data_IF_100090907249
#
_entry.id   IF_100090907249
#
_cell.length_a   1.000
_cell.length_b   1.000
_cell.length_c   1.000
_cell.angle_alpha   90.00
_cell.angle_beta   90.00
_cell.angle_gamma   90.00
#
_symmetry.space_group_name_H-M   'P 1'
#
loop_
_entity.id
_entity.type
_entity.pdbx_description
1 polymer ?
#
# COMPACT_ATOMS: atom_id res chain seq x y z
N UNK A 1 -17.78 -21.27 17.55
CA UNK A 1 -17.55 -21.54 16.15
C UNK A 1 -16.40 -21.40 16.17
N UNK A 2 -15.81 -22.71 15.21
CA UNK A 2 -14.35 -22.94 15.09
C UNK A 2 -13.83 -22.22 13.86
N UNK A 3 -12.97 -21.36 14.16
CA UNK A 3 -12.46 -21.22 12.52
C UNK A 3 -11.75 -22.64 11.71
N UNK A 4 -12.56 -23.03 10.99
CA UNK A 4 -12.20 -24.64 9.93
C UNK A 4 -11.00 -23.32 9.13
N UNK A 5 -9.87 -24.73 9.62
CA UNK A 5 -8.49 -24.30 8.92
C UNK A 5 -8.43 -23.78 7.35
N UNK A 6 -7.73 -23.11 6.29
CA UNK A 6 -7.89 -22.55 5.25
C UNK A 6 -8.87 -23.75 4.24
N UNK A 7 -9.60 -23.43 3.84
CA UNK A 7 -10.92 -23.21 2.58
C UNK A 7 -10.38 -23.96 2.14
N UNK A 8 -9.54 -23.76 0.90
CA UNK A 8 -9.34 -24.49 0.05
C UNK A 8 -7.57 -25.29 0.21
N UNK A 9 -8.15 -26.72 -0.25
CA UNK A 9 -7.44 -27.85 0.26
C UNK A 9 -7.00 -28.50 -1.34
N UNK A 10 -5.93 -28.52 -1.67
CA UNK A 10 -5.45 -28.83 -3.39
C UNK A 10 -4.02 -29.18 -3.17
N UNK A 11 -3.99 -30.63 -3.83
CA UNK A 11 -2.74 -31.55 -4.36
C UNK A 11 -2.28 -32.09 -2.84
N UNK A 12 -1.05 -32.45 -3.48
CA UNK A 12 -0.09 -33.18 -2.27
C UNK A 12 1.44 -32.82 -2.38
N UNK A 13 1.74 -32.54 -1.50
CA UNK A 13 3.72 -31.74 -1.47
C UNK A 13 4.46 -33.26 -2.54
N UNK A 14 5.22 -32.79 -2.96
CA UNK A 14 5.94 -33.48 -3.32
C UNK A 14 6.60 -34.78 -2.79
N UNK A 15 6.39 -35.96 -3.15
CA UNK A 15 7.05 -37.36 -2.45
C UNK A 15 5.80 -38.24 -1.50
N UNK A 16 4.68 -37.79 -1.85
CA UNK A 16 3.48 -38.42 -0.89
C UNK A 16 2.64 -39.54 -2.07
N UNK A 17 2.47 -40.56 -1.61
CA UNK A 17 1.41 -41.57 -2.59
C UNK A 17 0.16 -40.65 -2.72
N UNK A 18 -0.59 -41.72 -3.90
CA UNK A 18 -1.93 -40.99 -4.60
C UNK A 18 -3.08 -40.59 -3.67
N UNK A 19 -3.28 -41.26 -2.03
CA UNK A 19 -3.85 -40.90 -1.46
C UNK A 19 -3.89 -40.32 -0.12
N UNK A 20 -2.96 -39.49 0.05
CA UNK A 20 -2.64 -38.38 0.36
C UNK A 20 -3.01 -37.38 1.10
N UNK A 21 -3.68 -36.73 2.13
CA UNK A 21 -4.51 -36.15 2.61
C UNK A 21 -4.29 -34.51 1.65
N UNK A 22 -4.92 -33.97 1.26
CA UNK A 22 -4.98 -32.80 0.52
C UNK A 22 -4.22 -31.85 1.22
N UNK A 23 -3.16 -30.80 1.07
CA UNK A 23 -2.60 -29.73 1.94
C UNK A 23 -3.66 -28.49 1.57
N UNK A 24 -3.96 -27.75 2.51
CA UNK A 24 -3.87 -26.13 2.29
C UNK A 24 -3.01 -25.38 1.05
N UNK A 25 -3.87 -24.57 0.05
CA UNK A 25 -3.08 -24.42 -0.66
C UNK A 25 -2.21 -23.02 -0.12
N UNK A 26 -2.24 -22.44 0.25
CA UNK A 26 -1.78 -21.44 1.80
C UNK A 26 -0.38 -22.02 2.63
N UNK A 27 -0.17 -23.46 2.27
CA UNK A 27 1.36 -24.21 2.66
C UNK A 27 2.26 -24.41 1.36
N UNK A 28 1.56 -23.82 0.17
CA UNK A 28 3.02 -23.61 -0.51
C UNK A 28 3.48 -22.08 -0.88
N UNK A 29 4.63 -22.70 -0.89
CA UNK A 29 5.41 -21.39 -0.92
C UNK A 29 5.25 -20.05 -2.27
N UNK A 30 4.67 -20.58 -3.03
CA UNK A 30 4.39 -19.51 -4.46
C UNK A 30 2.97 -18.86 -3.91
N UNK A 31 2.23 -19.56 -3.21
CA UNK A 31 1.09 -19.13 -2.82
C UNK A 31 1.35 -17.90 -1.54
N UNK A 32 1.88 -18.11 -0.45
CA UNK A 32 2.55 -17.18 0.68
C UNK A 32 3.04 -16.23 0.25
N UNK A 33 4.31 -16.18 -1.16
CA UNK A 33 5.20 -15.39 -1.85
C UNK A 33 3.62 -14.25 -2.04
N UNK A 34 2.69 -14.42 -2.63
CA UNK A 34 1.69 -13.50 -3.52
C UNK A 34 0.97 -12.75 -2.35
N UNK A 35 0.68 -13.79 -1.23
CA UNK A 35 -0.30 -13.16 -0.29
C UNK A 35 -0.07 -12.42 0.67
N UNK A 36 1.37 -12.90 1.23
CA UNK A 36 1.69 -12.52 2.69
C UNK A 36 2.44 -10.91 2.38
N UNK A 37 2.98 -10.70 1.12
CA UNK A 37 3.82 -9.36 1.67
C UNK A 37 2.51 -8.20 0.96
N UNK A 38 1.51 -8.90 0.05
CA UNK A 38 0.15 -7.66 0.33
C UNK A 38 -0.27 -7.27 1.89
N UNK A 39 -0.32 -8.45 2.58
CA UNK A 39 -0.90 -8.30 4.09
C UNK A 39 0.33 -7.52 4.61
N UNK A 40 1.51 -7.39 4.47
CA UNK A 40 2.24 -6.68 4.92
C UNK A 40 2.74 -4.93 4.09
N UNK A 41 2.23 -4.82 3.49
CA UNK A 41 1.75 -4.26 2.43
C UNK A 41 0.49 -2.96 3.35
N UNK A 42 -0.33 -3.64 3.07
CA UNK A 42 -1.72 -3.08 3.89
C UNK A 42 -0.96 -2.42 5.21
N UNK A 43 -0.87 -3.39 6.26
CA UNK A 43 -0.01 -2.53 7.32
C UNK A 43 0.70 -1.61 7.28
N UNK A 44 1.79 -1.77 6.43
CA UNK A 44 2.46 -0.89 6.13
C UNK A 44 1.92 0.60 5.66
N UNK A 45 0.86 0.25 4.49
CA UNK A 45 0.17 1.80 4.15
C UNK A 45 -1.09 2.47 5.36
N UNK A 46 -1.27 1.32 6.36
CA UNK A 46 -1.88 1.78 7.39
C UNK A 46 -1.20 2.62 8.58
N UNK A 47 0.14 2.27 8.85
CA UNK A 47 0.83 3.19 9.61
C UNK A 47 1.57 4.20 8.76
N UNK A 48 1.76 4.65 7.78
CA UNK A 48 2.24 5.71 7.24
C UNK A 48 1.11 6.59 7.01
N UNK A 49 -0.13 5.87 6.91
CA UNK A 49 -1.58 6.56 6.37
C UNK A 49 -1.85 8.01 8.10
N UNK A 50 -1.65 6.83 9.19
CA UNK A 50 -1.83 7.58 10.45
C UNK A 50 -0.50 8.45 10.63
N UNK A 51 0.65 8.53 10.07
CA UNK A 51 1.94 9.10 10.44
C UNK A 51 1.68 10.06 9.62
N UNK A 52 0.97 10.03 8.28
CA UNK A 52 0.53 11.38 7.33
C UNK A 52 -0.28 12.55 7.95
N UNK A 53 -1.52 11.20 8.22
CA UNK A 53 -2.82 12.04 9.21
C UNK A 53 -2.43 12.71 10.49
N UNK A 54 -1.52 12.27 11.23
CA UNK A 54 -1.14 13.06 12.59
C UNK A 54 -0.42 14.29 12.04
N UNK A 55 0.55 14.28 10.76
CA UNK A 55 1.49 15.48 10.50
C UNK A 55 0.36 16.43 10.03
N UNK A 56 -0.43 16.16 8.95
CA UNK A 56 -1.51 17.44 8.52
C UNK A 56 -2.56 17.61 9.57
N UNK A 57 -3.00 16.80 10.80
CA UNK A 57 -3.61 17.44 11.69
C UNK A 57 -2.51 18.67 12.75
N UNK A 58 -1.42 18.34 12.58
CA UNK A 58 -0.54 19.24 13.86
C UNK A 58 -0.29 20.31 12.34
N UNK A 59 -0.45 20.45 11.35
CA UNK A 59 -0.49 21.69 10.51
C UNK A 59 -1.65 22.28 10.67
N UNK A 60 -2.76 22.12 10.40
CA UNK A 60 -3.65 22.29 10.31
C UNK A 60 -4.14 23.20 11.60
N UNK A 61 -3.74 22.67 12.71
CA UNK A 61 -4.22 23.47 14.01
C UNK A 61 -2.73 24.71 14.24
N UNK A 62 -1.91 24.93 13.16
CA UNK A 62 -1.04 25.95 13.19
C UNK A 62 -1.05 27.10 12.47
N UNK A 63 -2.52 26.15 11.57
CA UNK A 63 -3.05 27.72 10.79
C UNK A 63 -4.05 28.65 11.02
N UNK A 64 -3.68 28.98 12.84
CA UNK A 64 -4.80 30.12 13.01
C UNK A 64 -3.78 31.01 12.66
N UNK A 65 -3.68 31.61 11.61
CA UNK A 65 -3.45 33.29 11.05
C UNK A 65 -2.69 33.23 10.14
N UNK A 66 -1.70 34.48 10.15
CA UNK A 66 -0.93 34.71 8.80
C UNK A 66 0.13 33.16 8.66
N UNK A 67 0.49 32.73 7.06
CA UNK A 67 1.10 31.53 7.31
C UNK A 67 2.79 31.85 7.13
N UNK A 68 3.27 31.28 7.64
CA UNK A 68 4.73 31.54 7.85
C UNK A 68 5.74 30.94 6.22
N UNK A 69 6.70 31.48 6.13
CA UNK A 69 7.48 30.36 4.96
C UNK A 69 8.24 28.86 5.20
N UNK A 70 8.01 28.90 7.00
CA UNK A 70 8.31 27.66 7.35
C UNK A 70 6.99 26.93 7.20
N UNK A 71 5.74 27.30 7.41
CA UNK A 71 4.51 26.33 7.10
C UNK A 71 4.42 26.07 5.78
N UNK A 72 4.59 26.53 5.17
CA UNK A 72 4.27 27.02 3.29
C UNK A 72 5.63 25.71 3.09
N UNK A 73 6.23 25.43 3.61
CA UNK A 73 7.52 24.55 3.44
C UNK A 73 6.73 23.29 3.82
N UNK A 74 6.38 23.60 5.14
CA UNK A 74 6.01 21.80 5.40
C UNK A 74 4.76 21.44 4.98
N UNK A 75 4.52 22.44 4.21
CA UNK A 75 2.69 21.74 3.35
C UNK A 75 3.12 21.67 1.85
N UNK A 76 4.22 21.82 1.46
CA UNK A 76 4.28 21.28 0.58
C UNK A 76 5.03 20.14 0.48
N UNK A 77 6.09 20.09 1.59
CA UNK A 77 6.64 18.97 2.05
C UNK A 77 5.50 17.54 1.73
N UNK A 78 4.47 18.06 3.21
CA UNK A 78 3.41 16.80 3.24
C UNK A 78 2.31 16.55 1.94
N UNK A 79 1.96 17.64 1.35
CA UNK A 79 1.77 16.99 -0.48
C UNK A 79 2.08 16.27 -1.24
N UNK A 80 3.52 17.04 -1.13
CA UNK A 80 4.68 15.75 -2.12
C UNK A 80 4.85 14.39 -2.02
N UNK A 81 5.14 14.51 -0.50
CA UNK A 81 5.01 12.92 0.15
C UNK A 81 3.70 12.33 0.10
N UNK A 82 2.45 12.82 0.49
CA UNK A 82 0.81 12.15 0.16
C UNK A 82 0.81 11.82 -1.57
N UNK A 83 1.45 12.67 -2.18
CA UNK A 83 1.60 12.57 -3.84
C UNK A 83 1.53 11.30 -4.46
N UNK A 84 3.58 11.54 -3.54
CA UNK A 84 4.12 9.61 -3.80
C UNK A 84 3.43 8.79 -3.39
N UNK A 85 3.35 8.92 -2.38
CA UNK A 85 2.24 7.55 -1.49
C UNK A 85 1.14 7.49 -2.29
N UNK A 86 0.49 8.69 -2.59
CA UNK A 86 -0.93 8.11 -2.61
C UNK A 86 -0.76 7.31 -4.39
N UNK A 87 -0.02 7.81 -5.53
CA UNK A 87 0.57 7.06 -6.47
C UNK A 87 1.14 5.68 -6.22
N UNK A 88 1.89 5.35 -5.50
CA UNK A 88 2.55 4.20 -5.22
C UNK A 88 1.63 2.89 -4.73
N UNK A 89 1.06 3.51 -3.90
CA UNK A 89 -0.30 2.23 -2.91
C UNK A 89 -0.92 2.36 -3.81
N UNK A 90 -1.96 3.02 -4.61
CA UNK A 90 -2.89 2.73 -5.31
C UNK A 90 -2.91 1.81 -6.35
N UNK A 91 -1.43 2.06 -6.81
CA UNK A 91 -0.99 0.92 -7.80
C UNK A 91 -0.23 -0.10 -7.59
N UNK A 92 0.39 -0.49 -6.67
CA UNK A 92 0.50 -1.74 -5.93
C UNK A 92 -1.03 -2.54 -5.32
N UNK A 93 -1.68 -1.83 -4.61
CA UNK A 93 -2.85 -2.22 -3.64
C UNK A 93 -3.64 -3.25 -5.43
N UNK A 94 -4.17 -1.96 -6.31
CA UNK A 94 -4.82 -2.90 -7.51
C UNK A 94 -4.04 -3.94 -8.19
N UNK A 95 -2.58 -3.97 -8.76
CA UNK A 95 -2.19 -4.86 -9.06
C UNK A 95 -1.67 -6.18 -8.04
N UNK A 96 -1.80 -5.56 -6.84
CA UNK A 96 -1.88 -6.53 -5.73
C UNK A 96 -3.49 -7.67 -5.66
N UNK A 97 -5.23 -6.68 -6.44
CA UNK A 97 -6.14 -7.06 -5.46
C UNK A 97 -6.51 -8.15 -6.99
N UNK A 98 -5.47 -7.99 -7.90
CA UNK A 98 -5.81 -8.97 -9.25
C UNK A 98 -4.95 -10.03 -8.87
N UNK A 99 -3.69 -10.13 -8.18
CA UNK A 99 -2.96 -11.00 -7.72
C UNK A 99 -3.54 -11.89 -6.59
N UNK A 100 -4.31 -11.13 -6.06
CA UNK A 100 -5.00 -12.48 -4.69
C UNK A 100 -6.16 -12.92 -5.65
N UNK A 101 -6.75 -12.21 -6.28
CA UNK A 101 -8.06 -12.75 -7.55
C UNK A 101 -7.65 -14.09 -8.50
N UNK A 102 -6.20 -14.06 -9.25
CA UNK A 102 -5.85 -15.19 -9.35
C UNK A 102 -5.70 -16.84 -8.39
N UNK A 103 -4.84 -15.78 -7.05
CA UNK A 103 -4.68 -17.13 -6.01
C UNK A 103 -6.05 -17.56 -5.72
N UNK A 104 -7.05 -17.47 -5.52
CA UNK A 104 -7.86 -17.72 -5.83
C UNK A 104 -8.54 -18.89 -6.76
N UNK A 105 -7.92 -18.85 -7.52
CA UNK A 105 -7.82 -19.75 -8.68
C UNK A 105 -9.47 -19.55 -9.50
N UNK A 106 -10.27 -20.24 -9.95
CA UNK A 106 -11.65 -20.25 -10.98
C UNK A 106 -12.49 -19.41 -9.92
N UNK A 107 -12.40 -19.67 -8.48
CA UNK A 107 -13.94 -19.27 -7.57
C UNK A 107 -13.37 -18.19 -7.28
N UNK A 108 -11.99 -17.62 -7.81
CA UNK A 108 -11.69 -16.03 -7.59
C UNK A 108 -12.25 -15.40 -8.51
N UNK A 109 -12.89 -16.01 -9.96
CA UNK A 109 -13.43 -15.16 -10.90
C UNK A 109 -15.01 -15.00 -10.95
N UNK A 110 -15.13 -15.66 -10.14
CA UNK A 110 -16.81 -16.03 -9.43
C UNK A 110 -17.47 -14.59 -9.01
N UNK A 111 -17.97 -13.81 -9.37
CA UNK A 111 -19.07 -12.77 -8.49
C UNK A 111 -19.07 -13.22 -7.08
N UNK A 112 -19.36 -14.50 -6.47
CA UNK A 112 -19.49 -14.92 -5.52
C UNK A 112 -18.21 -14.38 -4.39
N UNK A 113 -17.33 -14.17 -4.89
CA UNK A 113 -15.64 -14.02 -4.12
C UNK A 113 -15.79 -12.89 -3.58
N UNK A 114 -16.61 -11.86 -4.59
CA UNK A 114 -16.57 -10.07 -4.48
C UNK A 114 -15.49 -9.68 -4.79
N UNK A 115 -14.34 -10.45 -5.26
CA UNK A 115 -12.96 -9.76 -5.67
C UNK A 115 -12.81 -9.06 -6.89
N UNK A 116 -13.69 -9.69 -7.66
CA UNK A 116 -13.48 -8.69 -9.62
C UNK A 116 -14.63 -7.08 -8.54
N UNK A 117 -15.83 -7.07 -8.13
CA UNK A 117 -15.85 -6.18 -8.04
C UNK A 117 -15.39 -5.30 -6.77
N UNK A 118 -14.96 -5.46 -5.75
CA UNK A 118 -13.84 -4.31 -5.50
C UNK A 118 -12.67 -4.27 -5.78
N UNK A 119 -12.45 -5.07 -6.99
CA UNK A 119 -11.32 -4.43 -7.54
C UNK A 119 -11.64 -2.98 -8.69
N UNK A 120 -13.04 -3.33 -9.48
CA UNK A 120 -13.82 -2.24 -9.97
C UNK A 120 -14.62 -0.83 -9.20
N UNK A 121 -14.55 -1.16 -8.23
CA UNK A 121 -14.59 0.24 -7.06
C UNK A 121 -12.97 0.79 -7.42
N UNK A 122 -12.22 0.27 -6.50
CA UNK A 122 -10.79 0.23 -6.24
C UNK A 122 -9.98 0.72 -7.45
N UNK A 123 -10.05 0.83 -8.51
CA UNK A 123 -9.32 1.11 -9.70
C UNK A 123 -9.16 2.66 -10.06
N UNK A 124 -10.55 3.27 -9.39
CA UNK A 124 -10.77 4.81 -10.05
C UNK A 124 -9.80 5.27 -8.87
N UNK A 125 -9.14 4.92 -7.55
CA UNK A 125 -8.43 5.42 -6.67
C UNK A 125 -7.02 5.89 -7.08
N UNK A 126 -6.61 4.96 -8.65
CA UNK A 126 -5.33 5.22 -9.50
C UNK A 126 -5.69 6.68 -10.16
N UNK A 127 -7.11 6.66 -10.44
CA UNK A 127 -7.20 7.79 -11.36
C UNK A 127 -7.49 9.30 -10.93
N UNK A 128 -8.48 9.32 -9.14
CA UNK A 128 -8.81 10.76 -8.68
C UNK A 128 -8.15 11.17 -8.03
N UNK A 129 -8.13 12.14 -7.60
CA UNK A 129 -7.07 13.44 -7.09
C UNK A 129 -5.64 13.35 -8.01
N UNK A 130 -5.57 13.00 -9.36
CA UNK A 130 -4.22 12.86 -9.88
C UNK A 130 -3.89 11.70 -10.62
N UNK A 131 -3.81 11.54 -11.78
CA UNK A 131 -2.74 10.06 -12.59
C UNK A 131 -1.60 9.81 -11.80
N UNK A 132 -0.86 9.01 -11.77
CA UNK A 132 0.17 8.13 -11.45
C UNK A 132 1.06 8.66 -11.43
N UNK A 133 1.58 9.43 -13.32
CA UNK A 133 2.53 10.06 -13.90
C UNK A 133 2.60 11.11 -13.21
N UNK A 134 1.60 12.38 -13.34
CA UNK A 134 1.29 13.45 -12.67
C UNK A 134 2.02 13.45 -11.17
N UNK A 135 1.63 12.80 -10.40
CA UNK A 135 1.83 12.23 -8.98
C UNK A 135 2.98 12.16 -8.42
N UNK A 136 4.07 11.33 -9.48
CA UNK A 136 5.26 10.88 -9.15
C UNK A 136 5.96 12.31 -9.79
N UNK A 137 5.51 13.00 -10.43
CA UNK A 137 6.43 14.51 -10.81
C UNK A 137 6.57 15.20 -10.42
N UNK A 138 5.15 15.78 -9.70
CA UNK A 138 5.03 16.26 -8.22
C UNK A 138 6.16 16.11 -7.26
N UNK A 139 5.81 14.85 -6.83
CA UNK A 139 6.70 14.43 -5.69
C UNK A 139 8.19 14.10 -5.83
N UNK A 140 9.00 14.07 -7.49
CA UNK A 140 9.78 14.14 -8.08
C UNK A 140 10.37 15.27 -8.21
N UNK A 141 9.70 16.16 -8.24
CA UNK A 141 10.13 17.88 -8.69
C UNK A 141 10.49 18.53 -7.30
N UNK A 142 9.49 17.66 -6.18
CA UNK A 142 10.30 18.32 -4.87
C UNK A 142 11.53 17.71 -4.05
N UNK A 143 11.75 16.27 -4.72
CA UNK A 143 12.79 15.74 -3.58
C UNK A 143 13.53 16.19 -4.66
N UNK A 144 13.81 16.77 -6.24
CA UNK A 144 15.36 17.65 -6.48
C UNK A 144 14.99 18.79 -5.96
N UNK A 145 14.17 19.55 -5.52
CA UNK A 145 13.98 20.81 -4.74
C UNK A 145 14.87 20.77 -3.57
N UNK A 146 14.84 19.88 -3.11
CA UNK A 146 15.36 19.89 -1.60
C UNK A 146 16.84 19.06 -1.97
N UNK A 147 17.00 18.38 -3.12
CA UNK A 147 18.93 17.91 -3.38
C UNK A 147 19.57 18.78 -3.89
N UNK A 148 18.91 19.93 -4.23
CA UNK A 148 19.62 21.26 -4.73
C UNK A 148 19.63 22.25 -3.62
N UNK A 149 19.23 21.70 -2.49
CA UNK A 149 19.00 22.77 -1.02
C UNK A 149 19.63 22.09 0.08
N UNK A 150 20.62 20.52 0.27
CA UNK A 150 21.33 20.06 1.01
C UNK A 150 20.67 20.38 2.57
N UNK A 151 20.24 20.01 3.46
CA UNK A 151 19.99 20.11 5.03
C UNK A 151 21.45 19.03 5.28
N UNK A 152 21.93 19.75 5.89
CA UNK A 152 22.98 19.39 6.65
C UNK A 152 22.98 18.25 7.91
N UNK A 153 22.84 16.81 7.47
CA UNK A 153 22.46 15.93 8.65
C UNK A 153 23.44 15.64 9.66
N UNK A 154 24.56 16.34 9.45
CA UNK A 154 25.66 16.08 10.68
C UNK A 154 25.09 17.06 11.47
N UNK A 155 24.90 17.95 11.53
CA UNK A 155 24.72 19.16 11.78
C UNK A 155 22.97 19.22 12.77
N UNK A 156 22.47 18.28 12.95
CA UNK A 156 20.97 18.49 13.53
C UNK A 156 21.08 17.60 14.59
N UNK A 157 20.41 17.69 16.00
CA UNK A 157 20.50 17.01 16.91
C UNK A 157 19.73 15.59 17.07
N UNK A 158 20.34 14.72 17.42
CA UNK A 158 20.02 13.29 17.12
C UNK A 158 18.72 13.32 18.68
N UNK A 159 17.89 13.14 18.04
CA UNK A 159 16.90 12.81 19.26
C UNK A 159 16.63 11.71 19.13
N UNK A 160 17.06 11.70 20.21
CA UNK A 160 16.98 9.56 20.85
C UNK A 160 15.72 9.63 21.07
#
# INVERSE_FOLDING_TARGET
>A
MLISGPARLQGAPPGRKANAIEVPVLSYENQQLTLLPMIAMSYGCLFNHRRLRAIYDSMLTQLDGSINAHQLDMLNQLHATSSGLKAFVTTEASNGMERMRRACGGHGFSASSNIPHLMQEFVGACTFEGTFDVLIQQHAASLFKRLHKPVNVRAAPRRL
#
